data_IF_160947734116
#
_entry.id   IF_160947734116
#
_cell.length_a   1.000
_cell.length_b   1.000
_cell.length_c   1.000
_cell.angle_alpha   90.00
_cell.angle_beta   90.00
_cell.angle_gamma   90.00
#
_symmetry.space_group_name_H-M   'P 1'
#
loop_
_entity.id
_entity.type
_entity.pdbx_description
1 polymer ?
#
# COMPACT_ATOMS: atom_id res chain seq x y z
N UNK A 1 2.32 15.53 8.35
CA UNK A 1 3.04 14.85 7.18
C UNK A 1 1.63 14.88 6.30
N UNK A 2 0.27 13.67 6.92
CA UNK A 2 -0.48 13.51 6.26
C UNK A 2 -1.51 14.28 5.66
N UNK A 3 -1.34 15.94 6.20
CA UNK A 3 -1.91 17.06 6.13
C UNK A 3 -1.74 17.97 4.77
N UNK A 4 -0.57 17.38 4.65
CA UNK A 4 -0.09 17.91 3.05
C UNK A 4 -0.85 17.66 2.15
N UNK A 5 -1.17 16.32 1.97
CA UNK A 5 -1.80 15.62 1.00
C UNK A 5 -3.36 15.82 0.87
N UNK A 6 -4.04 15.62 2.25
CA UNK A 6 -5.46 15.21 2.11
C UNK A 6 -6.36 16.29 1.35
N UNK A 7 -6.40 17.26 0.98
CA UNK A 7 -6.79 18.59 0.54
C UNK A 7 -6.52 18.81 -0.77
N UNK A 8 -5.64 18.46 -1.27
CA UNK A 8 -4.97 18.19 -3.02
C UNK A 8 -5.27 17.51 -3.87
N UNK A 9 -5.80 17.90 -4.82
CA UNK A 9 -6.41 16.91 -6.07
C UNK A 9 -5.80 15.48 -5.85
N UNK A 10 -4.16 15.63 -6.31
CA UNK A 10 -3.40 13.85 -6.19
C UNK A 10 -3.69 13.54 -4.85
N UNK A 11 -3.91 14.37 -3.74
CA UNK A 11 -4.03 13.17 -2.66
C UNK A 11 -5.71 12.50 -2.59
N UNK A 12 -6.88 13.24 -3.03
CA UNK A 12 -8.07 13.01 -3.23
C UNK A 12 -8.14 12.03 -4.62
N UNK A 13 -7.58 12.28 -5.88
CA UNK A 13 -7.14 10.89 -6.28
C UNK A 13 -6.53 9.67 -6.10
N UNK A 14 -5.57 10.23 -4.84
CA UNK A 14 -4.75 9.01 -4.59
C UNK A 14 -5.74 7.92 -3.18
N UNK A 15 -6.86 8.66 -2.82
CA UNK A 15 -7.60 7.86 -1.94
C UNK A 15 -8.99 7.65 -2.73
N UNK A 16 -8.95 7.88 -3.74
CA UNK A 16 -9.97 7.20 -4.66
C UNK A 16 -9.27 5.83 -4.86
N UNK A 17 -8.30 6.01 -5.32
CA UNK A 17 -7.38 4.86 -6.77
C UNK A 17 -7.32 3.66 -5.09
N UNK A 18 -6.88 4.28 -3.89
CA UNK A 18 -6.60 3.10 -2.78
C UNK A 18 -7.50 2.55 -2.33
N UNK A 19 -8.86 3.20 -2.19
CA UNK A 19 -10.18 2.44 -1.61
C UNK A 19 -10.58 1.73 -2.68
N UNK A 20 -10.32 1.35 -4.06
CA UNK A 20 -10.47 0.70 -5.11
C UNK A 20 -10.33 -0.73 -5.52
N UNK A 21 -9.52 -0.82 -4.20
CA UNK A 21 -8.99 -2.40 -3.62
C UNK A 21 -10.29 -3.23 -2.73
N UNK A 22 -10.69 -3.79 -3.94
CA UNK A 22 -11.99 -5.17 -3.93
C UNK A 22 -11.39 -6.29 -2.93
N UNK A 23 -10.12 -6.70 -2.68
CA UNK A 23 -9.83 -7.48 -2.54
C UNK A 23 -10.00 -9.23 -2.99
N UNK A 24 -9.87 -8.93 -4.39
CA UNK A 24 -10.11 -9.79 -5.36
C UNK A 24 -9.10 -10.93 -4.97
N UNK A 25 -7.69 -11.04 -5.04
CA UNK A 25 -6.68 -11.50 -4.70
C UNK A 25 -5.26 -11.55 -6.48
N UNK A 26 -5.92 -11.15 -7.27
CA UNK A 26 -5.28 -11.09 -8.44
C UNK A 26 -3.52 -10.33 -8.77
N UNK A 27 -3.81 -9.56 -7.80
CA UNK A 27 -2.18 -8.85 -7.54
C UNK A 27 -1.35 -9.80 -6.85
N UNK A 28 -1.69 -10.52 -5.82
CA UNK A 28 -1.42 -11.26 -5.01
C UNK A 28 -0.83 -12.76 -5.89
N UNK A 29 -1.78 -12.88 -6.89
CA UNK A 29 -1.31 -14.11 -7.64
C UNK A 29 -0.29 -13.83 -8.68
N UNK A 30 0.15 -13.03 -8.81
CA UNK A 30 1.14 -12.03 -9.92
C UNK A 30 2.22 -11.55 -9.40
N UNK A 31 2.36 -11.36 -7.91
CA UNK A 31 3.84 -10.59 -7.47
C UNK A 31 4.82 -11.54 -6.65
N UNK A 32 5.66 -11.36 -7.02
CA UNK A 32 7.16 -12.16 -6.85
C UNK A 32 7.13 -12.59 -5.86
N UNK A 33 7.42 -11.11 -5.39
CA UNK A 33 7.64 -10.93 -3.89
C UNK A 33 6.84 -11.97 -2.26
N UNK A 34 5.38 -11.69 -2.82
CA UNK A 34 4.53 -12.42 -2.31
C UNK A 34 4.16 -13.86 -2.02
N UNK A 35 4.91 -14.18 -3.47
CA UNK A 35 4.70 -16.00 -3.80
C UNK A 35 6.00 -16.64 -2.82
N UNK A 36 7.22 -15.73 -2.69
CA UNK A 36 8.37 -15.82 -1.96
C UNK A 36 8.33 -15.90 -0.78
N UNK A 37 7.89 -14.89 -0.24
CA UNK A 37 7.96 -14.56 1.21
C UNK A 37 6.74 -15.36 1.93
N UNK A 38 5.38 -14.50 1.12
CA UNK A 38 4.00 -15.37 1.62
C UNK A 38 3.49 -14.09 3.03
N UNK A 39 4.76 -12.91 2.69
CA UNK A 39 3.69 -11.96 3.53
C UNK A 39 3.35 -10.80 2.47
N UNK A 40 1.66 -10.65 2.87
CA UNK A 40 1.06 -10.21 2.08
C UNK A 40 1.38 -8.51 2.48
N UNK A 41 2.11 -8.17 3.20
CA UNK A 41 2.22 -6.32 3.48
C UNK A 41 3.64 -6.52 2.86
N UNK A 42 4.16 -7.48 2.11
CA UNK A 42 5.06 -7.60 0.52
C UNK A 42 4.51 -7.29 -0.44
N UNK A 43 3.39 -7.78 -0.93
CA UNK A 43 2.46 -7.55 -1.75
C UNK A 43 1.66 -6.44 -1.91
N UNK A 44 1.14 -6.16 -3.67
CA UNK A 44 0.22 -4.95 -3.99
C UNK A 44 -0.40 -4.53 -3.35
N UNK A 45 -1.16 -5.51 -3.09
CA UNK A 45 -2.60 -5.42 -2.01
C UNK A 45 -1.76 -4.99 -0.80
N UNK A 46 -1.32 -5.42 -0.05
CA UNK A 46 -0.25 -5.29 0.93
C UNK A 46 -0.14 -3.41 1.15
N UNK A 47 0.48 -2.90 0.21
CA UNK A 47 0.97 -2.06 0.02
C UNK A 47 0.10 -1.02 -0.03
N UNK A 48 -0.86 -0.93 -0.69
CA UNK A 48 -2.06 -0.46 -0.82
C UNK A 48 -2.67 0.04 0.74
N UNK A 49 -2.75 -1.15 1.21
CA UNK A 49 -3.29 -1.13 2.60
C UNK A 49 -2.36 0.14 3.18
N UNK A 50 -0.94 -0.15 3.65
CA UNK A 50 0.23 0.85 3.72
C UNK A 50 -0.21 1.87 3.84
N UNK A 51 -0.13 2.65 2.47
CA UNK A 51 -0.49 3.65 1.80
C UNK A 51 -1.99 4.06 2.40
N UNK A 52 -2.80 3.18 2.52
CA UNK A 52 -4.21 3.81 2.91
C UNK A 52 -3.92 4.11 4.45
N UNK A 53 -3.70 3.32 5.06
CA UNK A 53 -2.73 3.71 6.51
C UNK A 53 -2.56 4.97 6.76
N UNK A 54 -1.26 5.40 5.75
CA UNK A 54 -0.56 6.35 6.12
C UNK A 54 -1.93 7.44 5.89
N UNK A 55 -2.70 7.89 4.87
CA UNK A 55 -3.98 8.81 4.21
C UNK A 55 -4.60 8.75 5.53
N UNK A 56 -4.83 7.75 6.44
CA UNK A 56 -5.90 7.55 7.38
C UNK A 56 -5.14 8.15 8.53
N UNK A 57 -4.01 8.41 8.81
CA UNK A 57 -3.26 9.30 9.65
C UNK A 57 -2.87 8.40 10.65
N UNK A 58 -2.11 6.75 10.42
CA UNK A 58 -1.66 6.08 10.88
C UNK A 58 0.05 6.30 10.90
N UNK A 59 0.60 6.02 12.27
CA UNK A 59 2.52 6.21 12.37
C UNK A 59 2.65 5.29 10.99
N UNK A 60 3.86 5.80 10.87
CA UNK A 60 4.72 4.96 9.53
C UNK A 60 5.95 4.56 10.70
N UNK A 61 6.54 3.17 10.43
CA UNK A 61 7.09 3.14 11.13
C UNK A 61 8.55 2.64 10.12
N UNK A 62 9.60 1.79 10.69
CA UNK A 62 11.48 1.59 9.56
C UNK A 62 10.27 0.00 8.89
N UNK A 63 9.67 -0.18 9.51
CA UNK A 63 8.74 -1.56 9.19
C UNK A 63 7.99 -1.26 8.05
N UNK A 64 6.70 -0.30 7.92
CA UNK A 64 6.21 0.27 7.11
C UNK A 64 6.87 0.37 5.55
N UNK A 65 8.33 1.16 5.73
CA UNK A 65 9.22 1.26 4.84
C UNK A 65 9.54 -0.33 4.27
N UNK A 66 10.08 -0.81 5.24
CA UNK A 66 10.87 -1.92 4.26
C UNK A 66 9.65 -2.89 3.77
N UNK A 67 8.61 -3.25 4.20
CA UNK A 67 7.40 -3.47 3.31
C UNK A 67 7.17 -2.87 1.94
N UNK A 68 6.97 -1.89 1.67
CA UNK A 68 7.17 -0.82 0.66
C UNK A 68 8.11 -0.83 -0.14
N UNK A 69 9.66 -0.98 -0.05
CA UNK A 69 10.59 -1.15 -0.71
C UNK A 69 11.00 -1.97 -1.22
N UNK A 70 11.19 -3.23 -0.35
CA UNK A 70 10.66 -4.83 -0.66
C UNK A 70 10.46 -5.07 -2.19
N UNK A 71 11.24 -5.35 -2.99
CA UNK A 71 10.41 -6.08 -4.35
C UNK A 71 11.41 -6.96 -4.90
N UNK A 72 10.94 -8.01 -5.34
CA UNK A 72 11.82 -8.77 -6.08
C UNK A 72 10.91 -8.58 -8.09
N UNK A 73 12.29 -8.29 -8.50
CA UNK A 73 12.13 -8.14 -9.87
C UNK A 73 10.76 -8.40 -10.66
#
# INVERSE_FOLDING_TARGET
MVQQFANTPEGQEAESILRACVHCGFCTATCPTYQELNDERDGPRGRIYLMKMFLEGEEITEKTRDHLDRCLT
#
